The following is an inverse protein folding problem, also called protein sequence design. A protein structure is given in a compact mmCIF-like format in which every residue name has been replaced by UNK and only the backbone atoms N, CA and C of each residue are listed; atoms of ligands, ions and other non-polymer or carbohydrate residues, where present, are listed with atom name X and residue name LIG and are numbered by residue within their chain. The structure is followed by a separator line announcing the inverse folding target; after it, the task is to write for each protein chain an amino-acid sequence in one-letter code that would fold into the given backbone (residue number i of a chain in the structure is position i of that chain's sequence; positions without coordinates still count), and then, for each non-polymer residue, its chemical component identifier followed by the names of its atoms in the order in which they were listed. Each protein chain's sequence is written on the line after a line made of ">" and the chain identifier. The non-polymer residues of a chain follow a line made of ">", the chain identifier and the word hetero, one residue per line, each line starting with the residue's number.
data_IF_673783611931
#
_entry.id   IF_673783611931
#
_cell.length_a   1.000
_cell.length_b   1.000
_cell.length_c   1.000
_cell.angle_alpha   90.00
_cell.angle_beta   90.00
_cell.angle_gamma   90.00
#
_symmetry.space_group_name_H-M   'P 1'
#
loop_
_entity.id
_entity.type
_entity.pdbx_description
1 polymer ?
#
# COMPACT_ATOMS: atom_id res chain seq x y z
N UNK A 1 46.01 -61.78 -8.92
CA UNK A 1 44.50 -60.97 -8.27
C UNK A 1 45.02 -59.52 -8.36
N UNK A 2 43.79 -58.34 -9.40
CA UNK A 2 44.22 -57.28 -9.57
C UNK A 2 43.37 -56.17 -8.63
N UNK A 3 44.08 -55.96 -7.87
CA UNK A 3 43.22 -54.58 -6.30
C UNK A 3 42.01 -54.15 -7.50
N UNK A 4 41.39 -53.93 -7.28
CA UNK A 4 39.69 -53.21 -7.91
C UNK A 4 39.69 -52.48 -6.16
N UNK A 5 40.10 -51.50 -6.15
CA UNK A 5 39.84 -50.10 -5.05
C UNK A 5 40.81 -48.95 -5.42
N UNK A 6 40.82 -47.60 -5.71
CA UNK A 6 40.29 -46.96 -5.10
C UNK A 6 39.79 -45.59 -6.12
N UNK A 7 38.47 -44.95 -6.09
CA UNK A 7 38.73 -43.68 -6.29
C UNK A 7 36.96 -43.02 -5.61
N UNK A 8 37.26 -42.69 -4.65
CA UNK A 8 36.34 -42.08 -3.76
C UNK A 8 36.04 -40.51 -3.77
N UNK A 9 37.04 -39.95 -4.71
CA UNK A 9 37.01 -38.51 -4.87
C UNK A 9 35.87 -37.88 -5.49
N UNK A 10 35.25 -38.70 -6.70
CA UNK A 10 34.10 -37.99 -7.29
C UNK A 10 32.46 -38.29 -6.76
N UNK A 11 32.61 -38.80 -5.23
CA UNK A 11 31.46 -39.34 -4.36
C UNK A 11 31.87 -37.46 -3.41
N UNK A 12 32.58 -37.17 -3.04
CA UNK A 12 32.90 -35.85 -2.09
C UNK A 12 32.83 -34.41 -2.95
N UNK A 13 32.93 -34.51 -4.30
CA UNK A 13 32.36 -33.55 -4.96
C UNK A 13 30.56 -33.25 -5.20
N UNK A 14 30.51 -34.30 -5.39
CA UNK A 14 28.61 -34.75 -5.74
C UNK A 14 28.12 -33.98 -4.52
N UNK A 15 28.30 -34.52 -3.49
CA UNK A 15 27.78 -34.24 -2.16
C UNK A 15 28.17 -32.79 -2.02
N UNK A 16 29.39 -31.98 -2.27
CA UNK A 16 29.61 -30.54 -2.07
C UNK A 16 28.75 -29.88 -2.85
N UNK A 17 28.76 -30.34 -3.78
CA UNK A 17 27.47 -29.82 -4.85
C UNK A 17 26.14 -29.78 -4.36
N UNK A 18 25.46 -31.07 -3.99
CA UNK A 18 24.54 -31.19 -3.18
C UNK A 18 23.98 -30.04 -2.21
N UNK A 19 24.88 -29.68 -1.56
CA UNK A 19 24.90 -28.90 -0.43
C UNK A 19 24.71 -27.81 -0.59
N UNK A 20 25.93 -26.99 -1.50
CA UNK A 20 25.70 -25.98 -2.23
C UNK A 20 24.31 -25.79 -2.81
N UNK A 21 23.92 -26.35 -3.98
CA UNK A 21 22.23 -26.71 -4.15
C UNK A 21 21.29 -26.33 -3.32
N UNK A 22 21.60 -26.91 -2.01
CA UNK A 22 20.74 -26.90 -0.48
C UNK A 22 20.48 -25.34 -0.23
N UNK A 23 22.38 -25.19 -0.26
CA UNK A 23 22.01 -23.60 0.18
C UNK A 23 21.53 -22.13 -0.99
N UNK A 24 21.75 -22.60 -1.85
CA UNK A 24 21.29 -21.48 -2.90
C UNK A 24 19.23 -21.84 -3.11
N UNK A 25 19.03 -22.67 -2.91
CA UNK A 25 17.41 -23.18 -2.70
C UNK A 25 17.19 -22.31 -1.91
N UNK A 26 17.45 -22.28 -0.08
CA UNK A 26 17.45 -21.49 1.04
C UNK A 26 17.31 -20.41 0.98
N UNK A 27 18.66 -19.61 0.62
CA UNK A 27 19.27 -18.11 -0.12
C UNK A 27 17.81 -17.84 -0.50
N UNK A 28 17.91 -18.13 -1.56
CA UNK A 28 16.71 -17.73 -3.22
C UNK A 28 15.36 -17.76 -2.28
N UNK A 29 15.02 -18.92 -1.33
CA UNK A 29 13.36 -18.79 -1.01
C UNK A 29 13.58 -17.46 -0.19
N UNK A 30 14.60 -17.03 1.28
CA UNK A 30 14.88 -16.05 1.98
C UNK A 30 15.21 -14.55 1.79
N UNK A 31 15.44 -14.29 -0.11
CA UNK A 31 15.39 -13.48 -0.62
C UNK A 31 13.73 -12.88 -1.40
N UNK A 32 13.10 -13.94 -1.54
CA UNK A 32 11.69 -13.42 -2.31
C UNK A 32 10.83 -12.99 -0.65
N UNK A 33 11.05 -13.28 0.13
CA UNK A 33 10.50 -12.90 1.92
C UNK A 33 10.90 -11.55 1.60
N UNK A 34 12.33 -11.45 1.67
CA UNK A 34 12.74 -9.46 1.58
C UNK A 34 11.78 -9.29 1.12
N UNK A 35 11.89 -9.74 -0.47
CA UNK A 35 11.08 -8.58 -1.21
C UNK A 35 9.79 -8.13 -0.75
N UNK A 36 9.23 -9.04 -0.51
CA UNK A 36 7.71 -8.99 -0.78
C UNK A 36 7.81 -8.28 0.76
N UNK A 37 8.44 -8.40 1.85
CA UNK A 37 8.79 -7.06 2.99
C UNK A 37 8.80 -6.15 2.79
N UNK A 38 9.38 -5.33 1.76
CA UNK A 38 10.00 -4.01 1.37
C UNK A 38 8.81 -3.90 0.84
N UNK A 39 8.15 -4.69 -0.30
CA UNK A 39 7.10 -4.07 -1.11
C UNK A 39 6.16 -3.66 -0.38
N UNK A 40 5.62 -4.44 0.83
CA UNK A 40 4.73 -4.60 1.68
C UNK A 40 4.66 -3.29 2.77
N UNK A 41 6.13 -2.79 3.00
CA UNK A 41 6.70 -1.50 3.38
C UNK A 41 6.32 -0.04 3.00
N UNK A 42 6.74 -0.60 1.74
CA UNK A 42 6.86 0.64 0.96
C UNK A 42 5.03 1.52 0.47
N UNK A 43 4.44 0.12 0.48
CA UNK A 43 3.00 0.20 0.37
C UNK A 43 2.07 1.01 1.37
N UNK A 44 2.48 0.51 2.34
CA UNK A 44 2.19 0.85 3.83
C UNK A 44 2.14 2.12 4.34
N UNK A 45 3.38 2.80 3.71
CA UNK A 45 4.52 4.02 3.88
C UNK A 45 3.14 4.91 3.14
N UNK A 46 3.26 4.68 2.08
CA UNK A 46 1.79 5.46 0.68
C UNK A 46 0.91 5.79 1.43
N UNK A 47 0.59 4.41 1.90
CA UNK A 47 -1.01 4.36 2.48
C UNK A 47 -1.30 5.35 3.93
N UNK A 48 -0.02 5.17 4.53
CA UNK A 48 -0.03 6.44 5.68
C UNK A 48 -0.43 7.71 4.95
N UNK A 49 0.24 7.95 4.00
CA UNK A 49 0.50 9.45 3.49
C UNK A 49 -0.95 9.56 2.79
N UNK A 50 -1.34 8.97 1.93
CA UNK A 50 -2.99 8.77 1.43
C UNK A 50 -4.32 8.97 2.72
N UNK A 51 -3.64 8.00 3.70
CA UNK A 51 -4.79 8.59 4.50
C UNK A 51 -4.82 9.51 5.32
N UNK A 52 -4.03 10.49 5.08
CA UNK A 52 -3.19 12.07 5.99
C UNK A 52 -4.01 12.74 4.77
N UNK A 53 -4.01 12.57 3.92
CA UNK A 53 -4.60 13.65 2.97
C UNK A 53 -6.19 13.40 2.83
N UNK A 54 -6.87 12.28 3.22
CA UNK A 54 -8.09 11.82 3.17
C UNK A 54 -8.77 12.69 4.85
N UNK A 55 -7.78 12.62 5.71
CA UNK A 55 -7.79 13.36 6.89
C UNK A 55 -8.08 14.79 6.79
N UNK A 56 -6.79 15.30 6.22
CA UNK A 56 -7.13 16.51 5.97
C UNK A 56 -8.04 16.95 5.17
N UNK A 57 -8.79 16.50 4.00
CA UNK A 57 -10.00 16.69 3.61
C UNK A 57 -11.29 16.97 4.50
N UNK A 58 -11.51 15.74 5.51
CA UNK A 58 -12.62 15.37 6.52
C UNK A 58 -12.27 16.62 7.30
N UNK A 59 -11.31 16.98 8.12
CA UNK A 59 -10.24 18.07 8.90
C UNK A 59 -11.52 19.49 7.98
N UNK A 60 -11.20 19.57 6.81
CA UNK A 60 -11.67 20.78 6.33
C UNK A 60 -12.77 21.05 6.06
N UNK A 61 -13.96 19.84 5.49
CA UNK A 61 -15.35 20.17 5.51
C UNK A 61 -15.97 20.38 6.98
N UNK A 62 -15.70 19.47 8.07
CA UNK A 62 -15.93 19.83 9.36
C UNK A 62 -15.26 21.27 9.69
N UNK A 63 -14.42 21.59 9.39
CA UNK A 63 -14.28 23.01 9.31
C UNK A 63 -14.96 24.09 8.63
N UNK A 64 -15.28 23.60 7.32
CA UNK A 64 -16.80 24.57 6.58
C UNK A 64 -17.94 24.49 6.85
N UNK A 65 -18.25 23.39 7.12
CA UNK A 65 -19.69 23.29 8.29
C UNK A 65 -20.23 23.92 9.53
N UNK A 66 -18.74 23.85 10.22
CA UNK A 66 -18.68 24.76 11.47
C UNK A 66 -18.87 26.15 11.24
N UNK A 67 -17.98 26.43 10.42
CA UNK A 67 -17.99 28.15 10.03
C UNK A 67 -18.60 29.42 9.64
N UNK A 68 -18.79 28.47 8.21
CA UNK A 68 -19.13 28.97 7.06
C UNK A 68 -20.15 28.47 6.70
N UNK A 69 -21.49 28.21 7.31
CA UNK A 69 -22.63 27.47 7.03
C UNK A 69 -22.55 26.90 5.56
N UNK A 70 -22.13 26.15 5.04
CA UNK A 70 -21.81 25.00 3.83
C UNK A 70 -22.69 24.96 2.86
N UNK A 71 -23.80 25.23 1.93
CA UNK A 71 -24.78 25.31 1.50
C UNK A 71 -24.48 23.87 0.17
N UNK A 72 -24.55 23.02 0.55
CA UNK A 72 -24.63 21.64 0.00
C UNK A 72 -25.29 21.93 -1.38
N UNK A 73 -24.92 21.38 -2.54
CA UNK A 73 -25.50 21.46 -3.46
C UNK A 73 -26.22 20.16 -3.47
N UNK A 74 -27.94 20.53 -4.67
CA UNK A 74 -28.79 19.52 -4.69
C UNK A 74 -28.20 18.38 -5.27
N UNK A 75 -27.17 18.04 -5.83
CA UNK A 75 -26.69 16.72 -6.72
C UNK A 75 -25.49 16.72 -7.17
N UNK A 76 -24.63 15.95 -6.64
CA UNK A 76 -23.66 15.18 -6.94
C UNK A 76 -22.90 14.46 -6.17
N UNK A 77 -23.28 12.93 -6.75
CA UNK A 77 -22.53 11.65 -6.14
C UNK A 77 -20.73 11.37 -7.22
N UNK A 78 -20.97 12.15 -8.47
CA UNK A 78 -20.30 11.68 -9.94
C UNK A 78 -19.05 12.97 -9.64
N UNK A 79 -18.87 14.42 -8.87
CA UNK A 79 -18.05 15.06 -9.31
C UNK A 79 -17.61 15.44 -7.60
N UNK A 80 -16.19 15.55 -7.66
CA UNK A 80 -15.82 16.03 -6.19
C UNK A 80 -16.45 17.50 -6.03
N UNK A 81 -17.59 17.27 -4.68
CA UNK A 81 -17.07 18.87 -4.11
C UNK A 81 -16.35 20.06 -4.03
N UNK A 82 -15.43 19.40 -3.47
CA UNK A 82 -13.92 20.07 -3.61
C UNK A 82 -12.63 19.17 -3.72
N UNK A 83 -11.94 19.68 -4.41
CA UNK A 83 -10.52 19.34 -5.10
C UNK A 83 -9.69 19.82 -5.15
N UNK A 84 -8.83 19.32 -4.09
CA UNK A 84 -7.06 20.46 -3.61
C UNK A 84 -5.81 19.98 -3.80
N UNK A 85 -4.99 19.79 -4.55
CA UNK A 85 -3.74 19.31 -4.28
C UNK A 85 -2.98 20.11 -3.68
N UNK A 86 -2.10 19.36 -2.82
CA UNK A 86 -1.18 19.86 -2.59
C UNK A 86 0.68 19.35 -2.52
N UNK A 87 1.38 19.65 -2.36
CA UNK A 87 2.66 19.56 -2.89
C UNK A 87 3.13 17.90 -3.81
N UNK A 88 2.38 16.87 -2.77
CA UNK A 88 3.25 15.68 -3.25
C UNK A 88 2.10 15.10 -3.85
N UNK A 89 0.32 15.48 -3.58
CA UNK A 89 -0.89 14.41 -3.61
C UNK A 89 -1.93 14.91 -3.89
N UNK A 90 -3.07 14.78 -3.85
CA UNK A 90 -4.34 15.49 -3.46
C UNK A 90 -4.83 14.77 -3.32
N UNK A 91 -6.48 15.31 -2.31
CA UNK A 91 -7.36 14.60 -2.26
C UNK A 91 -8.87 15.35 -2.68
N UNK A 92 -9.85 15.00 -2.72
CA UNK A 92 -11.29 15.18 -3.61
C UNK A 92 -12.82 13.89 -2.23
N UNK A 93 -12.80 15.41 -2.25
CA UNK A 93 -13.99 15.55 -1.31
C UNK A 93 -15.74 15.25 -2.01
N UNK A 94 -16.27 14.07 -1.46
CA UNK A 94 -17.68 13.90 -2.09
C UNK A 94 -18.59 13.77 -0.78
N UNK A 95 -19.69 14.40 -1.45
CA UNK A 95 -20.95 13.86 -0.19
C UNK A 95 -22.15 13.37 -0.56
N UNK A 96 -22.94 12.67 0.02
CA UNK A 96 -24.60 12.35 -0.31
C UNK A 96 -25.18 12.75 0.29
N UNK A 97 -26.41 13.46 -0.58
CA UNK A 97 -27.48 14.42 -0.20
C UNK A 97 -28.74 13.79 0.63
N UNK A 98 -28.35 12.55 0.81
CA UNK A 98 -29.49 11.89 1.34
C UNK A 98 -29.18 11.57 2.39
N UNK A 99 -30.65 11.32 3.62
CA UNK A 99 -30.49 11.46 5.30
C UNK A 99 -30.10 9.69 5.11
N UNK A 100 -29.07 9.44 5.96
CA UNK A 100 -27.74 10.33 6.67
C UNK A 100 -27.08 11.38 5.84
N UNK A 101 -26.67 12.41 5.74
CA UNK A 101 -25.64 13.09 4.68
C UNK A 101 -24.44 12.36 5.09
N UNK A 102 -23.55 12.15 4.29
CA UNK A 102 -22.26 11.13 4.10
C UNK A 102 -21.22 11.87 3.49
N UNK A 103 -20.00 12.50 4.37
CA UNK A 103 -19.07 12.88 3.43
C UNK A 103 -17.79 11.92 3.53
N UNK A 104 -17.30 11.61 2.34
CA UNK A 104 -16.18 10.76 1.55
C UNK A 104 -15.03 11.53 1.14
N UNK A 105 -13.68 11.35 2.16
CA UNK A 105 -12.78 12.32 1.53
C UNK A 105 -11.55 11.04 0.53
N UNK A 106 -11.31 11.55 -0.04
CA UNK A 106 -10.34 10.28 -0.81
C UNK A 106 -9.31 11.55 -1.08
N UNK A 107 -8.06 10.43 -0.45
CA UNK A 107 -6.81 11.20 -0.42
C UNK A 107 -5.93 10.05 -1.30
N UNK A 108 -5.15 10.76 -2.34
CA UNK A 108 -4.11 10.39 -3.42
C UNK A 108 -2.42 10.40 -3.16
N UNK A 109 -1.65 9.76 -2.99
CA UNK A 109 -0.76 9.53 -2.79
C UNK A 109 0.54 8.55 -3.63
N UNK A 110 1.18 8.94 -4.94
CA UNK A 110 1.37 8.30 -5.69
C UNK A 110 0.51 7.43 -6.27
N UNK A 111 0.07 6.00 -6.71
CA UNK A 111 -0.60 5.21 -6.69
C UNK A 111 -0.98 4.25 -6.07
N UNK A 112 -1.47 5.04 -4.58
CA UNK A 112 -2.11 4.40 -3.55
C UNK A 112 -3.32 5.72 -3.43
N UNK A 113 -4.53 5.05 -3.31
CA UNK A 113 -5.46 5.84 -2.65
C UNK A 113 -6.13 5.31 -1.36
N UNK A 114 -6.63 6.52 -0.14
CA UNK A 114 -7.00 5.72 0.83
C UNK A 114 -8.58 7.22 0.84
N UNK A 115 -9.83 6.48 1.82
CA UNK A 115 -10.65 6.76 1.44
C UNK A 115 -10.84 7.46 3.01
N UNK A 116 -11.66 8.30 3.94
CA UNK A 116 -12.07 8.27 4.90
C UNK A 116 -13.28 8.68 4.81
N UNK A 117 -14.36 8.26 5.18
CA UNK A 117 -15.91 8.67 5.75
C UNK A 117 -16.07 8.98 6.81
N UNK A 118 -16.89 10.10 6.91
CA UNK A 118 -18.20 10.95 8.15
C UNK A 118 -19.57 10.60 7.67
N UNK A 119 -20.24 10.29 9.06
CA UNK A 119 -21.99 10.35 8.74
C UNK A 119 -22.46 11.74 9.62
N UNK A 120 -23.02 12.77 9.34
CA UNK A 120 -23.62 13.46 10.03
C UNK A 120 -25.23 13.19 10.77
#
# INVERSE_FOLDING_TARGET
>A
MKKIFQDKSGSALALTMFILAGMLIVAMSGSTVILLGLKAGGIQAQSTKAYYRAEAGIERILWELNENSLVLPETSLDEPMIEESLAEGNYKIYYTNFDPIIFTSVGEFQQTKRSVQIRL
#
